data_IF_681587986052
#
_entry.id   IF_681587986052
#
_cell.length_a   1.000
_cell.length_b   1.000
_cell.length_c   1.000
_cell.angle_alpha   90.00
_cell.angle_beta   90.00
_cell.angle_gamma   90.00
#
_symmetry.space_group_name_H-M   'P 1'
#
loop_
_entity.id
_entity.type
_entity.pdbx_description
1 polymer ?
#
# COMPACT_ATOMS: atom_id res chain seq x y z
N UNK A 1 -44.16 89.23 40.59
CA UNK A 1 -44.25 87.62 40.64
C UNK A 1 -45.03 86.93 40.43
N UNK A 2 -44.83 86.20 38.65
CA UNK A 2 -46.36 85.61 38.50
C UNK A 2 -45.44 84.10 38.11
N UNK A 3 -46.21 83.00 38.47
CA UNK A 3 -45.82 81.78 38.16
C UNK A 3 -46.19 81.40 36.84
N UNK A 4 -45.03 80.74 36.15
CA UNK A 4 -45.52 79.95 34.90
C UNK A 4 -45.50 78.62 35.08
N UNK A 5 -46.65 77.68 34.65
CA UNK A 5 -46.83 76.48 34.77
C UNK A 5 -46.36 75.69 33.44
N UNK A 6 -45.52 74.84 33.81
CA UNK A 6 -44.77 74.18 32.76
C UNK A 6 -45.95 72.88 32.42
N UNK A 7 -46.84 72.57 31.16
CA UNK A 7 -46.84 71.68 30.43
C UNK A 7 -46.47 70.51 29.71
N UNK A 8 -46.29 69.41 31.02
CA UNK A 8 -45.48 68.01 30.18
C UNK A 8 -46.12 67.23 29.19
N UNK A 9 -45.97 67.50 28.23
CA UNK A 9 -46.64 66.41 27.05
C UNK A 9 -46.12 65.04 26.66
N UNK A 10 -46.63 63.96 27.20
CA UNK A 10 -46.06 62.95 27.25
C UNK A 10 -46.07 62.41 25.61
N UNK A 11 -45.52 61.81 25.42
CA UNK A 11 -45.35 61.05 23.96
C UNK A 11 -45.21 59.54 24.28
N UNK A 12 -46.07 59.00 23.24
CA UNK A 12 -46.39 57.57 23.18
C UNK A 12 -45.29 57.28 22.08
N UNK A 13 -44.38 56.61 22.66
CA UNK A 13 -43.75 55.45 22.06
C UNK A 13 -44.38 54.22 21.71
N UNK A 14 -44.76 53.93 20.63
CA UNK A 14 -45.07 52.82 19.76
C UNK A 14 -43.52 51.69 20.12
N UNK A 15 -43.52 50.46 20.88
CA UNK A 15 -42.69 49.37 20.58
C UNK A 15 -43.00 49.05 19.64
N UNK A 16 -41.90 48.51 18.41
CA UNK A 16 -42.07 47.62 17.42
C UNK A 16 -41.78 46.20 17.82
N UNK A 17 -42.41 45.12 18.57
CA UNK A 17 -41.80 43.91 18.88
C UNK A 17 -41.82 42.73 17.27
N UNK A 18 -40.08 43.27 17.09
CA UNK A 18 -39.79 42.63 16.04
C UNK A 18 -39.68 40.90 16.66
N UNK A 19 -40.61 40.04 15.88
CA UNK A 19 -39.88 38.49 15.95
C UNK A 19 -39.43 38.11 15.36
N UNK A 20 -38.24 37.78 16.40
CA UNK A 20 -36.64 37.43 15.99
C UNK A 20 -37.00 35.24 15.85
N UNK A 21 -37.69 35.22 14.47
CA UNK A 21 -37.75 33.53 14.08
C UNK A 21 -35.73 33.06 14.64
N UNK A 22 -35.96 32.70 15.23
CA UNK A 22 -34.50 31.11 15.48
C UNK A 22 -34.83 30.43 14.21
N UNK A 23 -34.19 30.60 13.55
CA UNK A 23 -33.79 29.92 12.34
C UNK A 23 -32.60 28.48 12.97
N UNK A 24 -33.25 27.43 13.67
CA UNK A 24 -32.64 26.41 13.74
C UNK A 24 -32.37 25.84 12.17
N UNK A 25 -30.86 25.94 12.20
CA UNK A 25 -30.29 24.87 10.97
C UNK A 25 -29.79 23.98 12.05
N UNK A 26 -30.46 22.91 11.43
CA UNK A 26 -30.22 21.77 11.98
C UNK A 26 -28.67 21.26 11.15
N UNK A 27 -27.63 21.13 11.75
CA UNK A 27 -26.29 20.85 11.13
C UNK A 27 -26.77 19.49 11.51
N UNK A 28 -27.02 19.14 10.32
CA UNK A 28 -26.32 17.14 9.94
C UNK A 28 -25.10 16.80 10.40
N UNK A 29 -24.72 15.98 11.60
CA UNK A 29 -23.74 16.10 11.86
C UNK A 29 -23.28 14.69 10.49
N UNK A 30 -21.66 14.92 10.21
CA UNK A 30 -21.42 13.96 9.33
C UNK A 30 -21.73 12.43 9.88
N UNK A 31 -22.94 11.64 9.04
CA UNK A 31 -22.80 10.16 9.62
C UNK A 31 -21.77 9.84 9.73
N UNK A 32 -21.55 9.45 10.84
CA UNK A 32 -20.66 8.00 11.41
C UNK A 32 -20.42 6.90 10.66
N UNK A 33 -19.50 6.96 10.04
CA UNK A 33 -19.31 5.06 8.99
C UNK A 33 -19.61 4.06 9.50
N UNK A 34 -20.98 3.52 9.15
CA UNK A 34 -21.62 1.95 9.91
C UNK A 34 -20.58 1.25 10.76
N UNK A 35 -20.96 0.28 11.84
CA UNK A 35 -19.63 -0.39 12.41
C UNK A 35 -19.50 -1.64 11.57
N UNK A 36 -20.55 -2.05 10.60
CA UNK A 36 -20.32 -3.29 9.74
C UNK A 36 -21.11 -2.73 7.69
N UNK A 37 -20.36 -3.10 7.45
CA UNK A 37 -20.60 -2.99 5.94
C UNK A 37 -22.41 -3.47 5.93
N UNK A 38 -23.07 -2.76 5.07
CA UNK A 38 -24.32 -2.98 4.81
C UNK A 38 -24.78 -3.55 3.67
N UNK A 39 -23.79 -3.46 2.94
CA UNK A 39 -24.32 -4.85 1.51
C UNK A 39 -23.17 -5.95 1.97
N UNK A 40 -22.91 -6.24 2.80
CA UNK A 40 -22.12 -7.48 3.21
C UNK A 40 -22.83 -8.61 2.50
N UNK A 41 -22.12 -9.28 1.54
CA UNK A 41 -22.80 -10.96 0.77
C UNK A 41 -24.10 -10.34 -0.26
N UNK A 42 -24.28 -8.97 -0.24
CA UNK A 42 -25.38 -8.89 -1.32
C UNK A 42 -24.42 -9.02 -2.92
N UNK A 43 -24.66 -9.67 -3.86
CA UNK A 43 -23.93 -10.32 -5.32
C UNK A 43 -23.72 -9.53 -6.09
N UNK A 44 -24.82 -8.23 -5.58
CA UNK A 44 -25.08 -7.23 -6.74
C UNK A 44 -23.57 -6.01 -6.56
N UNK A 45 -23.86 -6.03 -5.05
CA UNK A 45 -22.65 -4.64 -4.29
C UNK A 45 -21.42 -5.33 -4.51
N UNK A 46 -21.12 -6.74 -4.44
CA UNK A 46 -20.10 -7.34 -4.50
C UNK A 46 -19.61 -7.51 -6.07
N UNK A 47 -20.72 -7.22 -7.17
CA UNK A 47 -20.51 -7.59 -8.35
C UNK A 47 -19.65 -5.80 -9.35
N UNK A 48 -20.47 -4.93 -8.38
CA UNK A 48 -20.26 -3.58 -8.71
C UNK A 48 -18.90 -3.45 -8.12
N UNK A 49 -18.48 -3.88 -6.89
CA UNK A 49 -17.04 -3.66 -5.82
C UNK A 49 -16.32 -3.69 -7.19
N UNK A 50 -16.36 -5.44 -7.54
CA UNK A 50 -15.43 -5.47 -8.36
C UNK A 50 -14.62 -4.73 -9.95
N UNK A 51 -15.55 -4.09 -10.11
CA UNK A 51 -16.21 -3.06 -11.12
C UNK A 51 -14.90 -2.20 -10.81
N UNK A 52 -15.47 -1.63 -9.68
CA UNK A 52 -15.31 -0.65 -8.82
C UNK A 52 -13.47 -0.50 -8.45
N UNK A 53 -13.01 -1.35 -7.68
CA UNK A 53 -12.06 -2.10 -7.48
C UNK A 53 -10.68 -2.05 -9.20
N UNK A 54 -11.68 -2.64 -10.02
CA UNK A 54 -10.46 -2.27 -11.34
C UNK A 54 -10.20 -1.47 -11.85
N UNK A 55 -10.88 -0.03 -11.58
CA UNK A 55 -11.16 1.11 -12.28
C UNK A 55 -10.14 1.94 -11.50
N UNK A 56 -10.04 1.85 -9.74
CA UNK A 56 -9.81 2.76 -9.09
C UNK A 56 -8.46 2.16 -8.32
N UNK A 57 -8.48 0.84 -8.15
CA UNK A 57 -7.44 0.49 -7.41
C UNK A 57 -6.50 -0.75 -7.94
N UNK A 58 -6.90 -1.19 -8.73
CA UNK A 58 -6.04 -2.25 -9.31
C UNK A 58 -4.55 -2.04 -9.85
N UNK A 59 -4.18 -0.35 -10.34
CA UNK A 59 -2.67 0.15 -10.49
C UNK A 59 -1.51 -0.10 -9.37
N UNK A 60 -2.83 0.28 -8.51
CA UNK A 60 -1.39 0.01 -6.95
C UNK A 60 -1.73 -1.71 -6.54
N UNK A 61 -2.99 -2.09 -6.92
CA UNK A 61 -3.02 -3.20 -5.81
C UNK A 61 -3.44 -4.54 -6.82
N UNK A 62 -2.50 -4.72 -7.86
CA UNK A 62 -2.88 -5.77 -8.70
C UNK A 62 -4.14 -6.18 -8.95
N UNK A 63 -4.29 -7.11 -10.34
CA UNK A 63 -5.27 -7.71 -10.44
C UNK A 63 -5.97 -8.65 -9.72
N UNK A 64 -7.28 -8.99 -8.97
CA UNK A 64 -8.03 -9.74 -8.04
C UNK A 64 -6.78 -9.45 -6.59
N UNK A 65 -6.56 -8.19 -6.75
CA UNK A 65 -5.95 -7.51 -5.15
C UNK A 65 -5.16 -8.26 -4.32
N UNK A 66 -4.13 -9.03 -5.35
CA UNK A 66 -2.95 -9.62 -5.03
C UNK A 66 -1.86 -9.18 -4.93
N UNK A 67 -2.30 -7.78 -4.94
CA UNK A 67 -0.41 -7.05 -4.54
C UNK A 67 -0.03 -6.61 -5.83
N UNK A 68 0.54 -5.17 -5.89
CA UNK A 68 1.09 -4.96 -7.27
C UNK A 68 2.83 -4.83 -6.90
N UNK A 69 3.74 -3.58 -7.35
CA UNK A 69 4.73 -3.20 -7.19
C UNK A 69 4.66 -1.83 -6.41
N UNK A 70 3.23 -0.98 -5.83
CA UNK A 70 2.90 -0.03 -4.89
C UNK A 70 2.01 -0.53 -3.73
N UNK A 71 1.30 -1.31 -4.06
CA UNK A 71 -0.34 -1.59 -2.93
C UNK A 71 0.09 -2.97 -2.08
N UNK A 72 -0.11 -3.27 -1.24
CA UNK A 72 -0.29 -4.83 -0.83
C UNK A 72 -1.15 -5.71 -1.22
N UNK A 73 -0.64 -6.88 -1.01
CA UNK A 73 -2.13 -8.05 -1.02
C UNK A 73 -2.99 -7.73 -0.22
N UNK A 74 -4.69 -7.91 -0.98
CA UNK A 74 -5.43 -7.31 -0.23
C UNK A 74 -6.51 -8.84 0.38
N UNK A 75 -5.29 -9.88 -0.27
CA UNK A 75 -6.20 -11.27 -0.31
C UNK A 75 -5.73 -11.84 1.17
N UNK A 76 -4.79 -11.39 1.85
CA UNK A 76 -4.39 -12.69 2.44
C UNK A 76 -5.07 -12.15 4.46
N UNK A 77 -6.38 -11.98 4.14
CA UNK A 77 -6.56 -11.17 5.59
C UNK A 77 -6.11 -10.67 6.53
N UNK A 78 -4.80 -10.34 6.44
CA UNK A 78 -4.34 -9.27 7.21
C UNK A 78 -3.85 -8.25 6.96
N UNK A 79 -4.25 -6.66 7.60
CA UNK A 79 -4.44 -5.82 7.02
C UNK A 79 -3.71 -4.54 8.21
N UNK A 80 -3.10 -4.20 8.08
CA UNK A 80 -2.04 -3.13 8.29
C UNK A 80 -2.85 -1.65 9.00
N UNK A 81 -3.98 -1.40 8.65
CA UNK A 81 -4.63 -0.22 9.07
C UNK A 81 -5.55 -0.16 9.60
N UNK A 82 -5.80 -1.75 10.48
CA UNK A 82 -7.57 -2.10 11.08
C UNK A 82 -7.92 -2.67 9.93
N UNK A 83 -8.84 -4.01 10.36
CA UNK A 83 -9.25 -5.17 9.92
C UNK A 83 -10.75 -5.16 9.90
N UNK A 84 -11.62 -4.08 10.82
CA UNK A 84 -13.13 -4.67 10.68
C UNK A 84 -13.21 -3.84 8.98
N UNK A 85 -14.75 -3.83 8.69
CA UNK A 85 -15.48 -3.17 7.72
C UNK A 85 -14.96 -1.66 7.66
N UNK A 86 -15.57 -0.73 9.22
CA UNK A 86 -15.12 0.23 9.32
C UNK A 86 -14.43 1.33 8.93
N UNK A 87 -12.80 0.01 9.37
CA UNK A 87 -11.71 0.63 9.28
C UNK A 87 -11.32 0.66 7.83
N UNK A 88 -11.49 -0.84 6.87
CA UNK A 88 -11.29 -0.75 5.75
C UNK A 88 -12.35 0.58 4.75
N UNK A 89 -13.40 0.60 5.21
CA UNK A 89 -14.33 1.62 4.62
C UNK A 89 -13.16 3.09 4.80
N UNK A 90 -13.00 3.89 5.98
CA UNK A 90 -12.08 4.83 6.62
C UNK A 90 -11.13 4.70 5.65
N UNK A 91 -10.15 3.63 5.48
CA UNK A 91 -8.78 3.80 4.71
C UNK A 91 -8.93 3.85 3.60
N UNK A 92 -9.65 3.08 2.59
CA UNK A 92 -10.27 3.85 1.25
C UNK A 92 -10.59 5.50 0.97
N UNK A 93 -11.37 5.56 2.06
CA UNK A 93 -12.06 7.35 1.81
C UNK A 93 -10.61 7.94 2.21
N UNK A 94 -10.26 8.02 3.17
CA UNK A 94 -9.04 8.90 4.10
C UNK A 94 -7.84 8.96 3.73
N UNK A 95 -7.65 7.06 2.54
CA UNK A 95 -5.96 6.94 2.40
C UNK A 95 -5.05 6.66 3.55
N UNK A 96 -4.15 6.61 3.23
CA UNK A 96 -2.83 6.19 4.75
C UNK A 96 -1.98 7.72 4.18
N UNK A 97 -1.96 8.00 5.37
CA UNK A 97 -1.16 9.03 5.33
C UNK A 97 0.19 8.69 5.34
N UNK A 98 1.54 9.34 5.03
CA UNK A 98 2.67 8.87 4.63
C UNK A 98 2.94 8.05 3.79
N UNK A 99 2.15 7.39 2.85
CA UNK A 99 1.97 6.54 1.92
C UNK A 99 1.71 6.78 0.57
N UNK A 100 1.68 5.88 -0.21
CA UNK A 100 1.13 6.05 -1.65
C UNK A 100 -0.21 6.07 -1.86
N UNK A 101 -0.68 5.23 -0.77
CA UNK A 101 -1.81 5.76 -0.56
C UNK A 101 -3.37 6.52 -0.80
N UNK A 102 -3.67 7.89 -1.72
CA UNK A 102 -4.20 8.69 -1.46
C UNK A 102 -5.81 8.42 -0.70
N UNK A 103 -6.45 9.68 -0.23
CA UNK A 103 -7.59 9.34 0.02
C UNK A 103 -8.45 9.29 -1.75
N UNK A 104 -9.65 9.27 -1.36
CA UNK A 104 -10.45 8.87 -2.11
C UNK A 104 -11.81 8.94 -2.64
N UNK A 105 -12.04 9.59 -3.65
CA UNK A 105 -13.37 10.63 -4.02
C UNK A 105 -14.32 9.81 -4.15
N UNK A 106 -14.67 8.57 -4.03
CA UNK A 106 -15.76 7.51 -3.89
C UNK A 106 -16.83 7.80 -3.23
N UNK A 107 -17.87 8.04 -3.36
CA UNK A 107 -19.31 7.36 -2.53
C UNK A 107 -19.20 6.71 -1.21
N UNK A 108 -19.52 6.73 -0.24
CA UNK A 108 -19.69 5.75 1.11
C UNK A 108 -20.51 4.41 0.69
N UNK A 109 -21.37 4.05 -0.33
CA UNK A 109 -22.03 3.37 -0.84
C UNK A 109 -20.97 2.53 -1.44
N UNK A 110 -20.31 3.08 -2.67
CA UNK A 110 -19.20 2.72 -3.43
C UNK A 110 -17.97 2.09 -2.81
N UNK A 111 -17.48 2.54 -1.64
CA UNK A 111 -16.41 2.16 -0.95
C UNK A 111 -17.08 1.05 0.03
N UNK A 112 -18.31 0.92 0.46
CA UNK A 112 -18.95 -0.56 0.66
C UNK A 112 -19.10 -1.76 0.00
N UNK A 113 -19.19 -1.11 -1.53
CA UNK A 113 -19.21 -2.29 -2.59
C UNK A 113 -17.68 -2.60 -2.78
N UNK A 114 -16.56 -2.09 -2.42
CA UNK A 114 -15.34 -2.47 -2.68
C UNK A 114 -15.20 -3.32 -1.48
N UNK A 115 -15.36 -3.06 -0.55
CA UNK A 115 -15.26 -3.66 0.94
C UNK A 115 -15.98 -5.19 0.97
N UNK A 116 -17.53 -5.06 0.04
CA UNK A 116 -17.45 -6.60 -0.24
C UNK A 116 -17.17 -7.27 -0.68
N UNK A 117 -16.32 -6.76 -1.94
CA UNK A 117 -15.99 -7.41 -3.04
C UNK A 117 -14.49 -7.68 -2.77
N UNK A 118 -13.56 -6.90 -1.53
CA UNK A 118 -12.30 -7.64 -0.84
C UNK A 118 -12.35 -8.76 0.06
N UNK A 119 -13.60 -8.59 0.94
CA UNK A 119 -14.16 -9.29 1.99
C UNK A 119 -14.19 -10.95 1.18
N UNK A 120 -14.34 -11.33 -0.45
CA UNK A 120 -14.98 -12.22 -1.53
C UNK A 120 -13.55 -13.18 -1.38
N UNK A 121 -12.45 -12.03 -1.28
CA UNK A 121 -11.32 -12.44 -2.01
C UNK A 121 -9.92 -13.44 -0.52
N UNK A 122 -10.65 -12.71 0.51
CA UNK A 122 -9.69 -13.49 1.33
C UNK A 122 -9.67 -14.34 1.86
N UNK A 123 -8.18 -15.13 1.75
CA UNK A 123 -8.51 -16.03 1.99
C UNK A 123 -8.27 -16.48 3.50
N UNK A 124 -8.25 -17.47 4.08
CA UNK A 124 -8.27 -17.84 5.25
C UNK A 124 -6.89 -17.85 6.37
N UNK A 125 -6.70 -17.23 7.27
CA UNK A 125 -5.34 -17.33 7.68
C UNK A 125 -5.07 -18.80 8.23
N UNK A 126 -4.25 -19.38 7.11
CA UNK A 126 -4.10 -20.99 7.22
C UNK A 126 -3.06 -20.80 8.48
N UNK A 127 -2.67 -21.60 9.48
CA UNK A 127 -1.70 -21.95 10.08
C UNK A 127 -0.49 -22.05 9.26
N UNK A 128 0.71 -21.28 9.54
CA UNK A 128 1.75 -20.67 8.86
C UNK A 128 2.05 -22.28 9.52
N UNK A 129 2.38 -23.22 8.31
CA UNK A 129 3.52 -24.11 7.95
C UNK A 129 4.64 -23.67 8.23
N UNK A 130 6.17 -24.09 8.86
CA UNK A 130 6.94 -24.10 9.22
C UNK A 130 7.34 -23.13 10.77
N UNK A 131 8.68 -23.14 10.91
CA UNK A 131 9.11 -22.58 11.97
C UNK A 131 9.58 -20.97 12.18
N UNK A 132 9.18 -19.83 11.77
CA UNK A 132 9.86 -18.59 12.09
C UNK A 132 11.16 -18.45 12.40
N UNK A 133 11.38 -19.16 13.74
CA UNK A 133 12.91 -19.25 13.97
C UNK A 133 14.05 -19.87 13.04
N UNK A 134 13.57 -21.02 12.84
CA UNK A 134 14.82 -21.71 11.53
C UNK A 134 14.24 -20.95 10.40
N UNK A 135 13.46 -20.45 9.71
CA UNK A 135 13.39 -19.71 8.76
C UNK A 135 14.21 -18.07 8.60
N UNK A 136 14.57 -17.81 9.73
CA UNK A 136 15.48 -17.09 10.14
C UNK A 136 17.11 -17.28 10.19
N UNK A 137 17.23 -18.30 11.05
CA UNK A 137 18.16 -18.90 10.67
C UNK A 137 18.98 -19.30 9.11
N UNK A 138 17.60 -19.65 8.49
CA UNK A 138 18.49 -20.07 6.85
C UNK A 138 18.31 -18.89 6.05
N UNK A 139 17.61 -17.63 6.57
CA UNK A 139 17.67 -16.28 5.53
C UNK A 139 18.54 -15.90 5.54
N UNK A 140 19.11 -15.81 6.98
CA UNK A 140 20.47 -15.48 7.22
C UNK A 140 21.48 -16.04 7.14
N UNK A 141 21.57 -17.28 7.13
CA UNK A 141 22.88 -18.55 6.69
C UNK A 141 22.47 -19.01 5.75
N UNK A 142 22.36 -20.64 5.32
CA UNK A 142 22.69 -21.62 4.29
C UNK A 142 21.87 -21.05 3.34
N UNK A 143 20.83 -20.55 2.88
CA UNK A 143 19.99 -19.98 1.76
C UNK A 143 20.18 -18.63 1.83
N UNK A 144 20.94 -17.80 2.38
CA UNK A 144 22.28 -16.63 2.09
C UNK A 144 20.96 -15.59 1.25
N UNK A 145 19.63 -15.96 1.29
CA UNK A 145 18.65 -14.50 1.56
C UNK A 145 19.01 -13.23 1.42
N UNK A 146 19.77 -12.65 2.89
CA UNK A 146 20.40 -11.65 3.14
C UNK A 146 21.11 -10.92 2.54
N UNK A 147 22.20 -11.81 1.13
CA UNK A 147 22.94 -11.44 0.81
C UNK A 147 22.70 -10.44 -0.44
N UNK A 148 21.34 -9.93 -0.44
CA UNK A 148 20.68 -9.24 -1.56
C UNK A 148 19.41 -8.32 -0.96
N UNK A 149 18.82 -9.45 0.22
CA UNK A 149 17.90 -8.61 1.21
C UNK A 149 18.11 -8.34 2.36
N UNK A 150 17.49 -6.88 2.78
CA UNK A 150 17.40 -5.92 3.87
C UNK A 150 16.66 -6.65 4.99
N UNK A 151 16.57 -7.06 5.71
CA UNK A 151 15.41 -6.89 6.83
C UNK A 151 15.73 -6.19 8.38
N UNK A 152 14.77 -5.39 9.26
CA UNK A 152 15.33 -5.15 9.93
C UNK A 152 16.49 -3.64 10.04
N UNK A 153 16.99 -3.54 8.73
CA UNK A 153 18.69 -2.81 8.44
C UNK A 153 19.49 -4.25 8.28
N UNK A 154 19.44 -5.37 8.50
CA UNK A 154 20.29 -6.16 8.40
C UNK A 154 20.09 -7.05 6.90
N UNK A 155 21.60 -7.04 6.16
CA UNK A 155 21.37 -7.89 4.50
C UNK A 155 21.93 -6.98 3.79
N UNK A 156 21.56 -7.27 2.43
CA UNK A 156 22.30 -6.72 0.96
C UNK A 156 20.73 -5.65 0.74
N UNK A 157 21.36 -4.84 -0.32
CA UNK A 157 20.43 -3.94 -0.80
C UNK A 157 19.75 -4.19 -2.62
N UNK A 158 20.27 -4.90 -2.62
CA UNK A 158 20.45 -5.36 -4.24
C UNK A 158 19.02 -5.99 -4.78
N UNK A 159 17.98 -6.89 -3.57
CA UNK A 159 16.51 -6.99 -3.70
C UNK A 159 16.13 -5.96 -3.42
N UNK A 160 14.51 -6.19 -3.01
CA UNK A 160 13.81 -5.29 -1.99
C UNK A 160 14.06 -5.76 -0.73
N UNK A 161 13.50 -4.64 -0.10
CA UNK A 161 13.49 -4.38 1.63
C UNK A 161 12.45 -5.34 1.93
N UNK A 162 12.34 -6.41 3.04
CA UNK A 162 11.54 -6.92 3.73
C UNK A 162 10.71 -6.82 4.37
N UNK A 163 11.55 -6.06 5.85
CA UNK A 163 10.94 -6.02 6.76
C UNK A 163 9.32 -6.02 6.84
N UNK A 164 8.44 -5.55 5.99
CA UNK A 164 7.36 -5.65 6.36
C UNK A 164 6.50 -6.70 5.49
N UNK A 165 7.08 -7.12 4.73
CA UNK A 165 7.11 -8.41 3.32
C UNK A 165 5.60 -9.59 4.02
N UNK A 166 5.79 -9.69 5.28
CA UNK A 166 4.23 -10.42 5.81
C UNK A 166 3.13 -9.89 5.97
N UNK A 167 2.96 -8.14 5.66
CA UNK A 167 1.62 -7.60 6.11
C UNK A 167 1.65 -7.39 4.14
N UNK A 168 2.40 -7.73 3.77
CA UNK A 168 2.29 -6.83 2.31
C UNK A 168 2.20 -7.82 1.14
N UNK A 169 2.79 -9.05 1.07
CA UNK A 169 2.54 -10.29 0.72
C UNK A 169 1.70 -11.67 1.01
N UNK A 170 1.11 -12.11 0.03
CA UNK A 170 0.42 -13.95 0.57
C UNK A 170 1.56 -14.85 0.65
N UNK A 171 1.11 -15.77 1.64
CA UNK A 171 1.81 -16.98 1.66
C UNK A 171 2.85 -17.84 0.20
N UNK A 172 1.51 -17.77 -0.63
CA UNK A 172 1.61 -18.49 -2.22
C UNK A 172 2.22 -17.07 -2.58
N UNK A 173 1.85 -16.05 -3.19
CA UNK A 173 3.24 -15.26 -3.74
C UNK A 173 4.33 -15.14 -3.35
N UNK A 174 4.95 -15.45 -2.07
CA UNK A 174 6.36 -15.37 -0.90
C UNK A 174 7.28 -17.06 -1.86
N UNK A 175 6.23 -18.18 -2.05
CA UNK A 175 6.70 -19.00 -2.28
C UNK A 175 6.90 -19.01 -3.71
N UNK A 176 5.97 -18.14 -4.70
CA UNK A 176 6.14 -18.37 -6.04
C UNK A 176 7.39 -17.28 -6.74
N UNK A 177 7.83 -16.29 -5.30
CA UNK A 177 8.96 -15.65 -5.58
C UNK A 177 9.95 -16.27 -5.18
N UNK A 178 10.20 -17.06 -4.89
CA UNK A 178 11.37 -17.69 -3.88
C UNK A 178 11.65 -18.73 -5.00
N UNK A 179 10.70 -20.09 -5.36
CA UNK A 179 10.47 -20.80 -6.40
C UNK A 179 10.95 -20.28 -8.06
N UNK A 180 10.02 -18.92 -8.37
CA UNK A 180 10.45 -18.59 -9.55
C UNK A 180 10.62 -16.99 -9.55
N UNK A 181 11.87 -16.96 -9.37
CA UNK A 181 11.61 -14.65 -9.21
C UNK A 181 11.39 -14.23 -10.54
N UNK A 182 11.70 -14.73 -11.46
CA UNK A 182 11.41 -13.67 -13.07
C UNK A 182 9.69 -13.73 -12.96
N UNK A 183 9.04 -14.71 -12.29
CA UNK A 183 7.63 -15.01 -12.78
C UNK A 183 6.52 -13.53 -12.88
N UNK A 184 7.02 -12.85 -11.42
CA UNK A 184 6.14 -11.56 -11.05
C UNK A 184 6.85 -10.36 -11.47
N UNK A 185 7.74 -10.30 -12.30
CA UNK A 185 8.46 -9.33 -13.33
C UNK A 185 7.96 -9.28 -14.24
N UNK A 186 7.58 -10.80 -14.98
CA UNK A 186 6.70 -10.88 -16.67
C UNK A 186 5.49 -10.30 -15.70
N UNK A 187 4.83 -10.97 -15.24
CA UNK A 187 3.15 -10.49 -15.14
C UNK A 187 3.27 -8.80 -14.63
N UNK A 188 4.23 -7.91 -13.84
CA UNK A 188 3.88 -6.35 -13.95
C UNK A 188 4.19 -5.90 -15.04
N UNK A 189 5.19 -6.54 -15.91
CA UNK A 189 4.99 -5.35 -17.17
C UNK A 189 3.81 -6.08 -18.00
N UNK A 190 3.31 -7.08 -18.17
CA UNK A 190 2.18 -7.27 -18.94
C UNK A 190 0.78 -6.34 -18.58
N UNK A 191 1.32 -5.52 -17.40
CA UNK A 191 0.20 -4.71 -16.98
C UNK A 191 0.89 -2.71 -16.78
N UNK A 192 1.53 -2.95 -17.90
CA UNK A 192 1.80 -1.74 -18.67
C UNK A 192 3.05 -0.97 -16.96
N UNK A 193 3.25 -1.72 -15.95
CA UNK A 193 4.03 -1.48 -14.71
C UNK A 193 5.74 -0.88 -15.36
N UNK A 194 6.46 -0.10 -15.89
CA UNK A 194 7.73 0.63 -16.25
C UNK A 194 8.72 0.86 -14.69
N UNK A 195 8.19 0.48 -13.85
CA UNK A 195 8.85 0.42 -12.53
C UNK A 195 9.43 -0.61 -12.42
N UNK A 196 9.60 -1.47 -12.97
CA UNK A 196 10.38 -2.62 -12.27
C UNK A 196 11.76 -2.75 -12.30
N UNK A 197 12.08 -2.22 -10.64
CA UNK A 197 13.54 -1.87 -10.12
C UNK A 197 14.60 -3.35 -10.38
N UNK A 198 14.00 -4.50 -10.37
CA UNK A 198 14.90 -5.59 -10.07
C UNK A 198 14.49 -6.29 -11.54
N UNK A 199 14.49 -5.82 -12.53
CA UNK A 199 14.53 -6.69 -13.58
C UNK A 199 16.58 -6.26 -13.67
N UNK A 200 16.95 -7.71 -13.94
CA UNK A 200 18.83 -7.36 -14.82
C UNK A 200 18.76 -6.31 -15.77
N UNK A 201 19.77 -5.80 -15.73
CA UNK A 201 20.29 -4.89 -16.78
C UNK A 201 21.92 -5.28 -17.32
N UNK A 202 21.52 -5.47 -18.63
CA UNK A 202 23.43 -5.85 -19.09
C UNK A 202 23.68 -4.44 -19.38
N UNK A 203 24.55 -3.94 -19.44
CA UNK A 203 25.16 -2.96 -19.91
C UNK A 203 26.55 -3.38 -20.57
N UNK A 204 26.94 -2.62 -22.07
CA UNK A 204 28.19 -3.45 -22.58
C UNK A 204 28.94 -2.12 -22.62
N UNK A 205 30.53 -1.65 -21.68
CA UNK A 205 31.11 -0.13 -21.44
C UNK A 205 31.54 -0.13 -23.22
N UNK A 206 32.26 1.14 -23.49
CA UNK A 206 32.84 1.48 -24.81
C UNK A 206 34.08 0.06 -24.69
N UNK A 207 34.76 0.23 -23.58
CA UNK A 207 35.99 -0.57 -23.49
C UNK A 207 35.86 -1.85 -23.77
N UNK A 208 34.48 -2.56 -23.53
CA UNK A 208 33.99 -3.69 -23.87
C UNK A 208 33.70 -4.49 -22.19
N UNK A 209 33.83 -3.85 -20.91
CA UNK A 209 33.59 -4.49 -20.24
C UNK A 209 31.82 -4.47 -19.81
N UNK A 210 31.52 -5.74 -19.67
CA UNK A 210 30.29 -6.12 -19.24
C UNK A 210 29.37 -5.51 -17.75
N UNK A 211 28.92 -5.27 -17.51
CA UNK A 211 27.75 -4.81 -16.26
C UNK A 211 26.63 -5.53 -16.04
N UNK A 212 26.73 -6.12 -15.32
CA UNK A 212 25.17 -6.83 -15.25
C UNK A 212 24.83 -6.47 -13.45
N UNK A 213 23.35 -5.62 -13.39
CA UNK A 213 23.01 -4.90 -12.07
C UNK A 213 21.50 -4.96 -11.91
N UNK A 214 20.65 -4.66 -10.95
CA UNK A 214 19.37 -3.83 -11.28
C UNK A 214 19.49 -1.87 -11.11
N UNK A 215 18.71 -1.83 -12.20
CA UNK A 215 18.56 -0.31 -12.19
C UNK A 215 17.74 0.36 -10.97
N UNK A 216 19.01 1.14 -10.61
CA UNK A 216 19.19 2.13 -9.51
C UNK A 216 17.96 3.45 -10.34
N UNK A 217 18.52 3.78 -10.80
CA UNK A 217 17.74 5.08 -11.47
C UNK A 217 17.81 5.04 -13.30
N UNK A 218 17.14 5.64 -13.98
CA UNK A 218 17.58 5.43 -15.49
C UNK A 218 16.17 6.31 -15.96
N UNK A 219 16.89 7.47 -16.71
CA UNK A 219 16.61 8.47 -17.93
C UNK A 219 16.73 8.38 -18.93
N UNK A 220 16.60 9.40 -20.24
CA UNK A 220 17.03 9.09 -21.33
C UNK A 220 18.32 9.19 -21.39
N UNK A 221 18.99 9.68 -20.81
CA UNK A 221 20.40 10.09 -20.82
C UNK A 221 21.52 9.33 -20.19
N UNK A 222 21.49 8.98 -18.95
CA UNK A 222 21.43 7.97 -18.14
C UNK A 222 21.46 6.58 -17.14
N UNK A 223 21.87 5.90 -16.67
CA UNK A 223 21.55 4.46 -16.17
C UNK A 223 22.55 4.40 -14.99
N UNK A 224 21.85 4.14 -13.80
CA UNK A 224 22.44 3.80 -12.45
C UNK A 224 22.20 2.16 -12.21
N UNK A 225 23.22 1.31 -12.11
CA UNK A 225 23.23 -0.06 -12.11
C UNK A 225 23.69 -0.10 -10.66
N UNK A 226 23.01 -1.12 -10.08
CA UNK A 226 23.85 -2.15 -8.91
C UNK A 226 23.71 -3.34 -9.46
N UNK A 227 25.75 -3.29 -9.38
CA UNK A 227 25.76 -5.32 -9.38
C UNK A 227 25.79 -5.70 -8.48
N UNK A 228 26.30 -7.07 -8.18
CA UNK A 228 25.64 -8.20 -7.77
C UNK A 228 27.00 -8.39 -6.37
N UNK A 229 27.99 -7.04 -6.23
CA UNK A 229 28.59 -6.61 -5.50
C UNK A 229 28.31 -5.14 -4.41
N UNK A 230 26.85 -4.95 -4.85
CA UNK A 230 26.28 -3.60 -3.88
C UNK A 230 27.29 -2.33 -4.66
N UNK A 231 28.23 -2.73 -6.01
CA UNK A 231 28.75 -1.40 -6.36
C UNK A 231 27.73 -0.35 -7.40
N UNK A 232 27.76 0.64 -7.32
CA UNK A 232 26.66 1.64 -8.22
C UNK A 232 27.61 1.89 -9.30
N UNK A 233 27.60 1.63 -10.21
CA UNK A 233 28.10 2.18 -11.52
C UNK A 233 26.66 3.38 -12.65
N UNK A 234 27.22 4.55 -12.67
CA UNK A 234 26.54 5.34 -13.33
C UNK A 234 27.03 5.82 -14.83
N UNK A 235 26.11 5.37 -15.67
CA UNK A 235 26.59 4.76 -17.17
C UNK A 235 25.97 6.00 -17.79
N UNK A 236 26.52 7.08 -19.09
CA UNK A 236 25.84 7.79 -19.85
C UNK A 236 25.61 6.71 -20.89
N UNK A 237 24.07 6.69 -21.26
CA UNK A 237 23.85 5.99 -22.40
C UNK A 237 24.68 5.95 -24.02
N UNK A 238 24.73 7.13 -24.20
CA UNK A 238 25.68 7.27 -25.52
C UNK A 238 26.90 7.14 -25.43
N UNK A 239 27.48 6.25 -24.77
CA UNK A 239 28.93 5.79 -24.45
C UNK A 239 28.95 4.15 -24.28
N UNK A 240 28.20 3.97 -24.31
CA UNK A 240 27.66 2.26 -24.20
C UNK A 240 27.46 1.50 -25.47
N UNK A 241 28.26 0.51 -25.68
CA UNK A 241 28.12 -0.52 -26.80
C UNK A 241 26.49 -1.25 -27.22
N UNK A 242 25.87 -1.24 -25.81
CA UNK A 242 24.78 -1.80 -25.84
C UNK A 242 24.52 -1.95 -24.43
N UNK A 243 22.93 -1.33 -23.92
CA UNK A 243 22.05 -1.63 -23.47
C UNK A 243 21.02 -2.46 -23.21
N UNK A 244 20.45 -3.40 -22.36
CA UNK A 244 19.61 -4.47 -22.60
C UNK A 244 19.01 -4.65 -21.20
N UNK A 245 17.36 -4.44 -21.20
CA UNK A 245 16.63 -4.99 -19.65
C UNK A 245 16.75 -6.44 -20.33
N UNK A 246 16.95 -7.34 -18.99
CA UNK A 246 16.62 -8.68 -19.54
C UNK A 246 15.15 -9.00 -18.60
N UNK A 247 14.53 -9.68 -19.17
CA UNK A 247 12.85 -10.15 -18.68
C UNK A 247 13.35 -11.25 -17.27
N UNK A 248 14.36 -11.07 -16.71
CA UNK A 248 14.88 -11.81 -15.91
C UNK A 248 15.03 -11.38 -14.23
N UNK A 249 15.03 -11.84 -13.04
CA UNK A 249 15.63 -11.54 -11.88
C UNK A 249 16.91 -12.04 -11.84
N UNK A 250 17.68 -11.21 -11.10
CA UNK A 250 19.44 -11.35 -10.11
C UNK A 250 18.72 -12.51 -9.19
N UNK A 251 17.82 -12.65 -8.42
CA UNK A 251 17.25 -13.20 -7.87
C UNK A 251 17.36 -15.03 -8.55
N UNK A 252 18.11 -15.84 -7.71
CA UNK A 252 18.05 -17.24 -8.83
C UNK A 252 17.19 -18.06 -7.75
N UNK A 253 16.18 -18.76 -8.50
CA UNK A 253 15.81 -20.23 -8.45
C UNK A 253 15.66 -20.50 -7.25
N UNK A 254 14.80 -20.92 -6.37
CA UNK A 254 15.66 -22.03 -5.06
C UNK A 254 14.49 -23.26 -5.35
N UNK A 255 14.42 -23.92 -6.13
CA UNK A 255 14.28 -25.77 -6.82
C UNK A 255 14.31 -26.28 -4.99
N UNK A 256 13.16 -27.18 -5.00
CA UNK A 256 13.67 -28.09 -4.04
C UNK A 256 15.18 -28.95 -3.67
N UNK A 257 16.13 -28.96 -4.52
CA UNK A 257 17.64 -29.70 -4.73
C UNK A 257 18.10 -28.62 -3.73
N UNK A 258 17.90 -27.44 -4.15
CA UNK A 258 18.17 -25.97 -3.13
C UNK A 258 17.76 -25.36 -1.76
N UNK A 259 17.04 -25.67 -2.01
CA UNK A 259 15.38 -25.54 -0.55
C UNK A 259 14.72 -26.52 -0.47
N UNK A 260 15.14 -27.04 0.28
CA UNK A 260 13.76 -28.15 0.67
C UNK A 260 12.35 -27.81 0.71
N UNK A 261 11.29 -28.27 0.80
CA UNK A 261 10.10 -28.05 1.09
C UNK A 261 10.31 -27.34 2.16
N UNK A 262 10.46 -28.49 3.29
CA UNK A 262 10.40 -27.95 4.73
C UNK A 262 11.47 -26.40 5.09
N UNK A 263 12.34 -26.37 4.53
CA UNK A 263 12.93 -25.61 4.58
C UNK A 263 12.44 -24.18 4.00
N UNK A 264 11.68 -24.30 2.63
CA UNK A 264 11.04 -23.08 2.42
C UNK A 264 9.55 -22.89 3.33
N UNK A 265 9.14 -23.56 3.76
CA UNK A 265 7.99 -23.53 5.06
C UNK A 265 8.60 -22.70 6.02
N UNK A 266 9.65 -22.72 6.46
CA UNK A 266 10.19 -22.28 7.61
C UNK A 266 10.98 -20.77 6.92
N UNK A 267 11.08 -20.68 5.72
CA UNK A 267 11.68 -19.20 5.67
C UNK A 267 10.15 -18.54 4.49
N UNK A 268 9.37 -19.07 4.27
CA UNK A 268 8.23 -18.41 4.38
C UNK A 268 7.73 -18.19 5.90
N UNK A 269 7.50 -19.02 6.54
CA UNK A 269 7.04 -18.34 7.81
C UNK A 269 7.34 -17.44 8.53
N UNK A 270 9.03 -17.45 8.51
CA UNK A 270 9.82 -16.14 8.99
C UNK A 270 9.18 -14.76 8.13
N UNK A 271 9.11 -14.93 7.08
CA UNK A 271 8.88 -13.83 6.16
C UNK A 271 7.48 -13.22 6.65
N UNK A 272 6.57 -14.15 6.51
CA UNK A 272 5.17 -13.68 7.09
C UNK A 272 4.69 -13.27 8.37
N UNK A 273 6.43 -13.26 9.12
CA UNK A 273 6.08 -12.85 10.53
C UNK A 273 6.63 -11.34 10.36
N UNK A 274 7.39 -11.22 9.82
CA UNK A 274 7.58 -9.42 9.51
C UNK A 274 6.43 -8.89 9.00
N UNK A 275 5.72 -8.17 10.14
CA UNK A 275 4.93 -7.11 9.86
C UNK A 275 5.43 -5.69 9.91
N UNK A 276 4.84 -4.76 9.46
CA UNK A 276 4.93 -3.20 9.73
C UNK A 276 4.28 -2.70 10.71
N UNK A 277 4.63 -2.30 11.66
CA UNK A 277 3.98 -1.93 12.82
C UNK A 277 2.77 -1.30 12.70
N UNK A 278 1.62 -1.76 13.42
CA UNK A 278 0.17 -1.42 13.53
C UNK A 278 0.18 0.33 13.72
N UNK A 279 -0.21 1.02 12.71
CA UNK A 279 0.13 2.44 13.22
C UNK A 279 -1.00 3.01 14.42
N UNK A 280 -0.44 3.54 15.41
CA UNK A 280 -1.63 4.16 16.42
C UNK A 280 -2.05 5.33 15.75
N UNK A 281 -3.51 4.98 15.54
CA UNK A 281 -4.28 5.84 15.01
C UNK A 281 -4.34 7.03 16.58
N UNK A 282 -3.64 7.90 15.87
CA UNK A 282 -3.98 9.08 16.73
C UNK A 282 -5.41 9.97 16.68
N UNK A 283 -6.34 9.56 17.90
CA UNK A 283 -7.37 9.93 17.84
C UNK A 283 -7.77 11.60 17.40
N UNK A 284 -8.31 11.70 16.31
CA UNK A 284 -8.00 13.42 16.56
C UNK A 284 -8.22 14.34 17.45
N UNK A 285 -7.00 15.49 17.55
CA UNK A 285 -7.44 16.22 18.08
C UNK A 285 -8.16 16.77 17.87
N UNK A 286 -9.10 17.29 18.14
CA UNK A 286 -10.40 18.71 17.35
C UNK A 286 -9.33 19.66 17.44
N UNK A 287 -8.99 20.19 16.36
CA UNK A 287 -8.24 21.39 16.14
C UNK A 287 -9.44 22.58 16.85
N UNK A 288 -9.20 23.14 18.19
CA UNK A 288 -10.16 24.52 18.77
C UNK A 288 -8.85 25.22 17.89
N UNK A 289 -9.31 25.96 17.27
CA UNK A 289 -8.88 26.69 16.15
C UNK A 289 -9.04 28.14 17.10
N UNK A 290 -7.81 28.87 17.36
CA UNK A 290 -8.38 30.28 18.26
C UNK A 290 -8.91 31.47 17.48
#
# INVERSE_FOLDING_TARGET
>A
MRMGSIRMRATLAAGFVGSFTLQLWAQVAPSATPARNPVTGDPRAITQGAVLFRQECVFCHGFGARGGVRGPDLTTGSWSHGGSDAELADTIKDGVAGTAMPPNNLTIDEIWQIVAYLRTLEQPITATAGDPKRGEALFFGAARCSTCHIVNGRGGLLGPELSAVGSARSRAYLIESVREPGRQLTRNRAFGDLTLKYDAVTAVTADGRTIVGVPMNEDTFTVQLMDTSERVHSLDKKTLKSLRHENRSLMPAYGADRLGNADLDDVIAYLQSLRAPTPVRKRGSSHENP
#
